data_IF_865387699468
#
_entry.id   IF_865387699468
#
_cell.length_a   1.000
_cell.length_b   1.000
_cell.length_c   1.000
_cell.angle_alpha   90.00
_cell.angle_beta   90.00
_cell.angle_gamma   90.00
#
_symmetry.space_group_name_H-M   'P 1'
#
loop_
_entity.id
_entity.type
_entity.pdbx_description
1 polymer ?
#
# COMPACT_ATOMS: atom_id res chain seq x y z
N UNK A 1 17.63 18.07 5.47
CA UNK A 1 17.25 16.37 5.64
C UNK A 1 16.17 16.40 6.27
N UNK A 2 15.34 15.32 5.28
CA UNK A 2 14.24 14.89 5.90
C UNK A 2 14.32 14.13 7.38
N UNK A 3 13.58 13.96 8.37
CA UNK A 3 13.83 13.20 9.45
C UNK A 3 12.56 12.53 9.49
N UNK A 4 12.44 11.17 9.73
CA UNK A 4 11.57 9.94 10.46
C UNK A 4 10.49 10.74 11.43
N UNK A 5 11.00 11.59 11.98
CA UNK A 5 10.37 12.31 12.76
C UNK A 5 8.95 12.92 12.21
N UNK A 6 9.11 13.32 10.83
CA UNK A 6 8.04 14.41 9.96
C UNK A 6 7.16 13.13 9.84
N UNK A 7 7.18 12.09 9.65
CA UNK A 7 6.22 11.32 9.43
C UNK A 7 5.34 11.00 10.66
N UNK A 8 5.32 11.45 12.16
CA UNK A 8 4.78 10.70 13.18
C UNK A 8 3.41 11.60 12.81
N UNK A 9 3.23 12.65 12.42
CA UNK A 9 1.55 13.40 12.46
C UNK A 9 0.97 12.30 10.94
N UNK A 10 1.59 11.92 10.55
CA UNK A 10 0.88 11.26 9.35
C UNK A 10 0.74 10.12 10.04
N UNK A 11 1.21 9.13 10.45
CA UNK A 11 1.13 8.12 10.87
C UNK A 11 -0.17 8.52 11.99
N UNK A 12 -0.33 9.13 13.10
CA UNK A 12 -1.26 9.54 13.65
C UNK A 12 -2.37 9.32 13.07
N UNK A 13 -2.85 10.24 11.81
CA UNK A 13 -3.78 10.60 11.00
C UNK A 13 -4.05 9.63 10.26
N UNK A 14 -3.22 8.48 10.14
CA UNK A 14 -3.51 7.62 9.55
C UNK A 14 -3.79 6.07 10.42
N UNK A 15 -3.19 6.02 11.71
CA UNK A 15 -3.74 5.22 12.75
C UNK A 15 -6.05 5.57 13.18
N UNK A 16 -5.66 6.72 13.25
CA UNK A 16 -7.06 7.03 13.60
C UNK A 16 -8.08 6.99 11.99
N UNK A 17 -8.04 6.70 11.32
CA UNK A 17 -8.25 6.99 9.31
C UNK A 17 -9.41 5.63 9.82
N UNK A 18 -8.91 4.38 10.33
CA UNK A 18 -10.19 3.54 10.43
C UNK A 18 -11.27 3.75 11.51
N UNK A 19 -10.75 4.19 12.47
CA UNK A 19 -12.23 5.03 13.26
C UNK A 19 -13.02 5.57 12.74
N UNK A 20 -12.22 6.64 11.93
CA UNK A 20 -13.46 8.02 10.81
C UNK A 20 -13.95 7.07 10.32
N UNK A 21 -13.61 6.18 9.33
CA UNK A 21 -14.24 5.61 8.27
C UNK A 21 -15.58 5.07 9.02
N UNK A 22 -15.39 4.41 10.37
CA UNK A 22 -16.04 3.20 10.90
C UNK A 22 -17.23 4.03 11.61
N UNK A 23 -16.94 5.40 12.00
CA UNK A 23 -17.65 6.53 12.32
C UNK A 23 -18.73 7.44 11.29
N UNK A 24 -18.60 7.02 10.12
CA UNK A 24 -19.24 7.68 8.80
C UNK A 24 -20.11 6.62 8.83
N UNK A 25 -19.94 5.42 8.83
CA UNK A 25 -21.08 4.42 7.93
C UNK A 25 -21.98 4.43 9.84
N UNK A 26 -21.52 4.05 10.77
CA UNK A 26 -22.38 4.16 12.12
C UNK A 26 -23.56 5.63 11.78
N UNK A 27 -22.75 6.52 11.61
CA UNK A 27 -23.44 8.07 11.17
C UNK A 27 -24.45 7.74 10.11
N UNK A 28 -24.40 7.02 9.21
CA UNK A 28 -24.95 7.18 7.98
C UNK A 28 -25.93 6.06 8.68
N UNK A 29 -25.92 5.12 8.91
CA UNK A 29 -26.90 4.11 9.30
C UNK A 29 -28.03 4.74 10.48
N UNK A 30 -27.65 5.77 11.55
CA UNK A 30 -28.69 6.06 12.37
C UNK A 30 -29.17 7.04 11.23
N UNK A 31 -28.72 8.11 10.57
CA UNK A 31 -29.40 9.01 9.82
C UNK A 31 -30.28 8.33 8.88
N UNK A 32 -29.92 7.08 7.97
CA UNK A 32 -30.78 6.65 7.33
C UNK A 32 -32.36 5.96 8.14
N UNK A 33 -32.16 5.51 9.56
CA UNK A 33 -32.95 4.97 9.97
C UNK A 33 -33.93 6.43 10.84
N UNK A 34 -33.47 7.70 10.83
CA UNK A 34 -34.05 8.39 11.60
C UNK A 34 -34.99 8.88 9.79
N UNK A 35 -34.42 8.37 9.11
CA UNK A 35 -35.15 9.57 7.69
C UNK A 35 -36.23 8.59 7.63
N UNK A 36 -36.22 7.33 7.80
CA UNK A 36 -37.31 6.17 7.81
C UNK A 36 -38.49 6.09 8.29
N UNK A 37 -38.27 6.49 9.72
CA UNK A 37 -39.34 6.87 10.88
C UNK A 37 -39.81 8.28 10.94
N UNK A 38 -39.61 8.93 10.02
CA UNK A 38 -40.36 10.27 9.95
C UNK A 38 -41.59 10.05 8.91
N UNK A 39 -42.57 10.00 9.90
CA UNK A 39 -43.84 9.85 9.41
C UNK A 39 -44.49 11.39 8.72
N UNK A 40 -44.08 12.54 9.00
CA UNK A 40 -43.90 13.96 8.09
C UNK A 40 -43.99 14.09 6.92
N UNK A 41 -42.84 13.21 6.56
CA UNK A 41 -42.70 13.08 5.26
C UNK A 41 -42.87 11.99 4.27
N UNK A 42 -43.29 12.54 2.95
CA UNK A 42 -43.60 11.53 1.76
C UNK A 42 -42.80 10.59 1.61
N UNK A 43 -43.53 9.78 0.70
CA UNK A 43 -42.31 8.73 0.04
C UNK A 43 -41.10 9.16 -0.36
N UNK A 44 -41.57 9.89 -1.31
CA UNK A 44 -40.65 10.66 -2.37
C UNK A 44 -39.78 11.72 -1.51
N UNK A 45 -40.12 12.16 -0.17
CA UNK A 45 -38.94 12.67 0.18
C UNK A 45 -38.12 12.42 1.44
N UNK A 46 -38.79 10.88 1.73
CA UNK A 46 -38.01 9.88 2.33
C UNK A 46 -36.66 9.79 1.28
N UNK A 47 -37.11 9.70 0.11
CA UNK A 47 -36.08 8.48 -0.50
C UNK A 47 -34.82 9.93 -1.05
N UNK A 48 -35.80 11.28 -1.57
CA UNK A 48 -34.56 12.32 -1.78
C UNK A 48 -33.17 12.59 -0.85
N UNK A 49 -34.22 12.32 0.65
CA UNK A 49 -33.38 12.76 1.90
C UNK A 49 -31.97 11.41 1.84
N UNK A 50 -32.81 10.15 1.79
CA UNK A 50 -31.92 8.98 1.77
C UNK A 50 -30.82 9.16 1.06
N UNK A 51 -31.02 9.39 -0.28
CA UNK A 51 -30.19 9.81 -1.77
C UNK A 51 -29.61 11.05 -1.53
N UNK A 52 -29.28 12.30 -0.40
CA UNK A 52 -28.62 12.99 0.11
C UNK A 52 -27.39 12.73 1.15
N UNK A 53 -28.01 11.83 2.27
CA UNK A 53 -26.96 11.28 2.91
C UNK A 53 -26.23 10.00 2.82
N UNK A 54 -26.65 8.64 1.38
CA UNK A 54 -25.73 8.68 0.92
C UNK A 54 -24.76 9.23 0.05
N UNK A 55 -24.49 10.64 -0.81
CA UNK A 55 -24.06 11.25 -1.37
C UNK A 55 -22.95 12.17 -0.37
N UNK A 56 -23.31 12.34 0.84
CA UNK A 56 -22.57 12.75 2.00
C UNK A 56 -21.78 11.66 2.31
N UNK A 57 -22.35 10.33 2.53
CA UNK A 57 -21.33 9.29 3.29
C UNK A 57 -20.77 9.16 1.87
N UNK A 58 -20.68 8.70 0.90
CA UNK A 58 -19.75 8.74 -0.61
C UNK A 58 -18.64 10.01 -0.45
N UNK A 59 -19.37 11.42 -0.37
CA UNK A 59 -18.17 12.64 -0.20
C UNK A 59 -17.14 12.42 0.77
N UNK A 60 -17.88 12.21 2.34
CA UNK A 60 -16.83 11.82 3.40
C UNK A 60 -15.66 10.76 3.51
N UNK A 61 -16.52 9.17 2.54
CA UNK A 61 -15.24 8.83 2.41
C UNK A 61 -14.59 9.15 1.39
N UNK A 62 -14.85 9.42 0.13
CA UNK A 62 -13.58 9.98 -0.55
C UNK A 62 -12.44 10.69 -0.29
N UNK A 63 -13.05 11.98 0.56
CA UNK A 63 -12.09 12.89 1.81
C UNK A 63 -11.18 12.22 2.47
N UNK A 64 -11.57 11.50 3.11
CA UNK A 64 -10.83 10.63 4.27
C UNK A 64 -9.74 9.52 3.28
N UNK A 65 -10.05 8.85 2.02
CA UNK A 65 -9.53 8.35 1.14
C UNK A 65 -8.05 9.17 0.49
N UNK A 66 -8.58 10.37 0.34
CA UNK A 66 -7.70 11.44 0.06
C UNK A 66 -6.42 11.72 0.88
N UNK A 67 -6.55 12.23 2.10
CA UNK A 67 -6.67 12.23 3.06
C UNK A 67 -5.26 11.50 3.53
N UNK A 68 -5.86 10.16 3.31
CA UNK A 68 -5.24 8.54 3.60
C UNK A 68 -3.90 8.61 2.48
N UNK A 69 -4.10 8.59 1.22
CA UNK A 69 -3.49 8.97 0.11
C UNK A 69 -2.25 9.82 0.14
N UNK A 70 -2.33 11.01 0.61
CA UNK A 70 -1.44 12.00 0.46
C UNK A 70 -0.58 11.78 2.26
N UNK A 71 -0.80 11.38 2.56
CA UNK A 71 -0.29 10.67 4.26
C UNK A 71 0.91 9.85 3.46
N UNK A 72 -0.07 9.31 3.14
CA UNK A 72 0.96 7.71 2.57
C UNK A 72 2.29 8.21 1.63
N UNK A 73 2.20 9.50 0.81
CA UNK A 73 2.79 9.46 -0.08
C UNK A 73 3.33 10.14 0.36
N UNK A 74 3.43 11.29 1.36
CA UNK A 74 4.47 11.68 1.98
C UNK A 74 5.16 10.64 2.77
N UNK A 75 4.68 9.93 4.05
CA UNK A 75 5.92 9.04 4.64
C UNK A 75 6.49 8.07 3.62
N UNK A 76 5.96 7.88 2.55
CA UNK A 76 6.67 7.13 1.47
C UNK A 76 8.41 7.68 0.73
N UNK A 77 7.62 9.04 0.37
CA UNK A 77 9.15 10.16 0.30
C UNK A 77 10.28 10.51 1.14
N UNK A 78 9.64 10.42 2.58
CA UNK A 78 10.70 10.55 3.95
C UNK A 78 11.12 9.58 4.03
N UNK A 79 10.97 7.98 3.67
CA UNK A 79 11.32 6.71 4.29
C UNK A 79 12.49 6.82 2.64
N UNK A 80 11.76 6.75 1.68
CA UNK A 80 12.79 7.13 0.53
C UNK A 80 13.88 7.97 0.61
N UNK A 81 13.95 9.38 1.58
CA UNK A 81 14.93 9.95 1.19
C UNK A 81 16.00 9.44 2.51
N UNK A 82 15.43 8.84 3.02
CA UNK A 82 16.73 8.22 4.49
C UNK A 82 16.73 6.91 3.73
N UNK A 83 16.35 6.29 2.85
CA UNK A 83 16.67 5.00 2.92
C UNK A 83 17.76 4.98 1.30
N UNK A 84 17.80 6.35 0.73
CA UNK A 84 18.70 6.61 -0.56
C UNK A 84 20.40 7.13 0.09
N UNK A 85 20.67 6.13 -0.52
CA UNK A 85 22.46 6.14 -0.42
C UNK A 85 22.93 6.77 -1.75
N UNK A 86 23.85 7.88 -1.44
CA UNK A 86 24.36 8.95 -2.30
C UNK A 86 24.90 8.05 -3.46
N UNK A 87 24.52 8.57 -4.86
CA UNK A 87 24.84 7.65 -5.89
C UNK A 87 26.29 8.45 -5.91
N UNK A 88 27.08 7.66 -6.62
CA UNK A 88 28.32 7.84 -7.25
C UNK A 88 28.08 8.84 -8.59
N UNK A 89 29.04 9.43 -8.98
CA UNK A 89 28.77 10.44 -10.37
C UNK A 89 30.24 10.30 -10.83
N UNK A 90 30.17 10.91 -11.91
CA UNK A 90 31.25 10.56 -12.95
C UNK A 90 31.93 9.10 -13.00
N UNK A 91 33.20 8.87 -13.06
CA UNK A 91 33.64 7.61 -13.17
C UNK A 91 33.39 6.74 -11.84
N UNK A 92 33.15 6.98 -10.84
CA UNK A 92 32.45 6.13 -10.00
C UNK A 92 31.50 5.64 -10.42
N UNK A 93 30.32 6.31 -10.74
CA UNK A 93 29.20 5.72 -10.89
C UNK A 93 29.51 4.58 -12.06
N UNK A 94 30.03 5.18 -13.18
CA UNK A 94 30.47 4.08 -14.36
C UNK A 94 30.72 3.03 -13.35
N UNK A 95 31.83 3.01 -12.56
CA UNK A 95 32.16 1.47 -12.09
C UNK A 95 30.93 0.91 -11.37
N UNK A 96 29.88 2.11 -10.73
CA UNK A 96 29.03 1.22 -10.08
C UNK A 96 28.05 0.40 -10.57
N UNK A 97 27.70 0.57 -11.89
CA UNK A 97 26.72 0.43 -12.53
C UNK A 97 27.35 -0.83 -13.72
N UNK A 98 28.95 -0.95 -13.38
CA UNK A 98 29.29 -1.88 -14.58
C UNK A 98 29.22 -3.22 -13.28
N UNK A 99 29.64 -3.06 -12.37
CA UNK A 99 29.92 -4.50 -10.66
C UNK A 99 28.44 -4.54 -10.94
N UNK A 100 27.32 -3.86 -10.96
CA UNK A 100 25.67 -3.89 -10.94
C UNK A 100 24.90 -4.77 -12.05
N UNK A 101 25.73 -4.81 -12.85
CA UNK A 101 25.51 -5.25 -14.42
C UNK A 101 26.11 -6.81 -14.28
N UNK A 102 27.03 -6.61 -14.00
CA UNK A 102 28.40 -8.36 -13.62
C UNK A 102 27.71 -8.78 -12.84
N UNK A 103 27.11 -8.21 -11.38
CA UNK A 103 26.20 -9.15 -9.96
C UNK A 103 25.41 -9.62 -11.11
N UNK A 104 24.19 -8.77 -11.66
CA UNK A 104 23.23 -9.16 -11.72
C UNK A 104 23.44 -10.55 -13.44
N UNK A 105 24.03 -10.13 -14.17
CA UNK A 105 24.65 -11.31 -14.94
C UNK A 105 24.51 -12.69 -14.35
N UNK A 106 25.52 -13.05 -12.77
CA UNK A 106 25.71 -13.87 -12.32
C UNK A 106 24.49 -14.49 -11.43
N UNK A 107 23.97 -13.44 -10.97
CA UNK A 107 22.75 -13.98 -10.15
C UNK A 107 21.69 -14.59 -11.29
N UNK A 108 21.49 -13.99 -12.11
CA UNK A 108 20.79 -14.47 -13.85
C UNK A 108 20.75 -15.77 -14.08
N UNK A 109 22.18 -16.24 -14.00
CA UNK A 109 23.15 -17.20 -14.32
C UNK A 109 22.37 -18.26 -13.61
N UNK A 110 22.39 -17.83 -12.00
CA UNK A 110 22.06 -18.69 -10.95
C UNK A 110 20.25 -19.23 -11.11
N UNK A 111 19.13 -17.62 -11.08
CA UNK A 111 17.86 -18.04 -11.35
C UNK A 111 17.72 -19.21 -12.52
N UNK A 112 18.62 -18.26 -13.77
CA UNK A 112 18.20 -19.18 -15.20
C UNK A 112 18.65 -20.95 -14.85
N UNK A 113 19.33 -21.73 -14.20
CA UNK A 113 19.44 -22.91 -13.97
C UNK A 113 18.68 -23.44 -12.51
N UNK A 114 18.15 -22.63 -12.11
CA UNK A 114 17.35 -22.73 -10.97
C UNK A 114 15.89 -24.42 -11.67
N UNK A 115 16.19 -25.23 -10.93
CA UNK A 115 14.60 -26.26 -11.37
C UNK A 115 13.32 -25.57 -10.73
N UNK A 116 13.19 -25.26 -9.36
CA UNK A 116 12.31 -24.03 -8.75
C UNK A 116 13.20 -22.71 -8.22
N UNK A 117 12.67 -21.85 -8.92
CA UNK A 117 12.42 -20.38 -9.45
C UNK A 117 12.79 -20.09 -7.86
N UNK A 118 11.80 -20.32 -6.76
CA UNK A 118 12.03 -20.13 -5.37
C UNK A 118 13.60 -20.28 -4.58
N UNK A 119 13.85 -21.38 -4.84
CA UNK A 119 15.48 -21.98 -4.30
C UNK A 119 16.26 -21.08 -4.75
N UNK A 120 16.29 -20.49 -6.31
CA UNK A 120 16.91 -19.94 -6.76
C UNK A 120 17.02 -18.42 -6.45
N UNK A 121 16.15 -18.10 -6.04
CA UNK A 121 15.88 -16.50 -5.59
C UNK A 121 16.52 -16.88 -3.67
N UNK A 122 16.15 -17.57 -3.26
CA UNK A 122 16.85 -18.02 -2.21
C UNK A 122 18.83 -17.91 -2.10
N UNK A 123 19.20 -18.80 -2.80
CA UNK A 123 20.61 -18.72 -2.98
C UNK A 123 21.33 -17.97 -3.50
N UNK A 124 20.52 -16.85 -4.45
CA UNK A 124 20.78 -15.64 -4.90
C UNK A 124 20.60 -14.62 -3.49
N UNK A 125 19.58 -14.38 -2.59
CA UNK A 125 19.62 -13.86 -1.65
C UNK A 125 20.91 -13.80 -0.39
N UNK A 126 21.13 -15.36 -0.56
CA UNK A 126 21.94 -15.88 0.64
C UNK A 126 23.71 -15.25 -0.23
N UNK A 127 24.08 -15.84 -1.35
CA UNK A 127 25.13 -15.15 -2.14
C UNK A 127 25.59 -13.19 -2.03
N UNK A 128 24.68 -12.91 -1.47
CA UNK A 128 24.44 -11.29 -1.33
C UNK A 128 25.02 -11.19 -0.28
N UNK A 129 25.44 -12.13 0.95
CA UNK A 129 25.79 -11.42 2.51
C UNK A 129 26.51 -10.77 2.60
N UNK A 130 26.68 -9.90 3.30
CA UNK A 130 27.40 -8.51 3.40
C UNK A 130 27.47 -7.45 2.20
N UNK A 131 26.89 -7.56 1.45
CA UNK A 131 27.19 -6.96 0.07
C UNK A 131 25.43 -6.00 -0.26
N UNK A 132 25.72 -4.74 0.39
CA UNK A 132 24.38 -3.80 -0.74
C UNK A 132 24.49 -3.56 -1.38
N UNK A 133 25.51 -3.37 -2.48
CA UNK A 133 25.03 -3.49 -3.95
C UNK A 133 24.37 -4.46 -4.42
N UNK A 134 25.01 -5.38 -3.83
CA UNK A 134 24.03 -6.38 -4.22
C UNK A 134 23.06 -6.62 -4.40
N UNK A 135 22.44 -6.33 -2.48
CA UNK A 135 20.70 -6.49 -2.39
C UNK A 135 20.48 -4.79 -2.82
N UNK A 136 21.45 -3.67 -3.66
CA UNK A 136 20.43 -2.81 -4.23
C UNK A 136 20.01 -3.35 -5.70
N UNK A 137 21.17 -3.95 -6.16
CA UNK A 137 21.04 -4.90 -7.62
C UNK A 137 19.74 -5.58 -7.67
N UNK A 138 19.66 -6.76 -6.37
CA UNK A 138 18.24 -7.61 -6.17
C UNK A 138 17.18 -6.94 -6.65
N UNK A 139 16.99 -5.73 -5.72
CA UNK A 139 15.63 -4.97 -5.96
C UNK A 139 15.66 -4.26 -7.34
N UNK A 140 16.65 -3.75 -8.27
CA UNK A 140 15.94 -3.42 -9.42
C UNK A 140 15.90 -4.20 -9.86
N UNK A 141 16.61 -5.68 -10.21
CA UNK A 141 16.59 -6.47 -11.53
C UNK A 141 15.42 -7.71 -11.03
N UNK A 142 14.67 -8.05 -9.80
CA UNK A 142 14.86 -9.32 -9.94
C UNK A 142 12.83 -9.05 -9.65
N UNK A 143 12.29 -7.94 -9.59
CA UNK A 143 11.44 -8.07 -9.82
C UNK A 143 11.13 -8.06 -12.06
N UNK A 144 11.62 -7.65 -12.62
CA UNK A 144 12.18 -7.45 -13.85
C UNK A 144 12.43 -8.59 -14.66
N UNK A 145 13.35 -9.09 -13.66
CA UNK A 145 13.31 -10.78 -14.22
C UNK A 145 11.70 -11.52 -13.99
N UNK A 146 11.28 -11.92 -13.48
CA UNK A 146 10.00 -12.51 -12.60
C UNK A 146 8.87 -12.32 -13.52
N UNK A 147 8.66 -10.93 -13.88
CA UNK A 147 7.75 -10.19 -14.70
C UNK A 147 8.04 -10.71 -16.22
N UNK A 148 9.05 -10.75 -16.74
CA UNK A 148 9.85 -11.67 -17.85
C UNK A 148 9.73 -13.02 -18.12
N UNK A 149 10.16 -13.73 -16.97
CA UNK A 149 9.67 -15.15 -17.12
C UNK A 149 8.02 -15.52 -17.04
N UNK A 150 7.51 -14.79 -16.88
CA UNK A 150 5.55 -14.81 -16.15
C UNK A 150 5.65 -15.28 -15.04
N UNK A 151 6.34 -15.13 -13.88
CA UNK A 151 6.13 -15.31 -12.46
C UNK A 151 6.21 -14.16 -11.54
N UNK A 152 5.19 -13.38 -11.86
CA UNK A 152 4.53 -12.21 -11.21
C UNK A 152 3.84 -12.41 -9.44
N UNK A 153 3.35 -13.65 -9.65
CA UNK A 153 2.85 -13.96 -8.08
C UNK A 153 4.09 -13.76 -7.18
N UNK A 154 5.59 -14.35 -7.68
CA UNK A 154 6.70 -14.66 -6.50
C UNK A 154 7.14 -13.15 -6.31
N UNK A 155 7.12 -11.87 -6.92
CA UNK A 155 7.41 -11.14 -7.11
C UNK A 155 7.71 -10.23 -5.62
N UNK A 156 6.19 -10.48 -4.77
CA UNK A 156 6.20 -10.26 -3.51
C UNK A 156 6.82 -10.96 -2.54
N UNK A 157 6.93 -11.71 -2.66
CA UNK A 157 7.99 -13.20 -1.79
C UNK A 157 8.98 -12.79 -2.33
N UNK A 158 9.70 -12.80 -3.07
CA UNK A 158 11.06 -12.32 -3.29
C UNK A 158 11.44 -11.23 -2.47
N UNK A 159 10.40 -9.50 -2.98
CA UNK A 159 11.11 -9.00 -2.62
C UNK A 159 10.79 -8.83 -0.65
N UNK A 160 10.23 -9.59 -0.17
CA UNK A 160 10.22 -9.51 0.95
C UNK A 160 11.08 -10.53 2.36
N UNK A 161 11.46 -11.23 1.09
CA UNK A 161 12.81 -12.32 1.35
C UNK A 161 14.16 -11.43 1.02
N UNK A 162 14.12 -10.60 -0.19
CA UNK A 162 15.67 -9.65 -0.03
C UNK A 162 15.16 -8.95 1.52
N UNK A 163 14.39 -8.07 1.68
CA UNK A 163 14.41 -7.07 2.47
C UNK A 163 15.12 -7.71 4.38
N UNK A 164 14.38 -9.03 4.07
CA UNK A 164 14.57 -9.39 5.46
C UNK A 164 16.05 -9.82 5.51
N UNK A 165 16.89 -10.18 4.21
CA UNK A 165 18.21 -10.30 3.84
C UNK A 165 19.09 -9.19 4.27
N UNK A 166 18.48 -8.13 3.63
CA UNK A 166 19.66 -6.63 3.78
C UNK A 166 19.57 -6.36 4.97
N UNK A 167 18.30 -6.69 6.09
CA UNK A 167 18.01 -5.88 7.02
C UNK A 167 19.23 -5.92 8.23
N UNK A 168 20.09 -6.78 8.37
CA UNK A 168 21.13 -6.80 9.16
C UNK A 168 21.96 -5.54 8.34
N UNK A 169 21.98 -5.29 7.30
CA UNK A 169 23.56 -4.34 6.94
C UNK A 169 22.70 -2.89 6.61
N UNK A 170 21.32 -2.60 7.40
CA UNK A 170 21.16 -1.43 7.56
C UNK A 170 21.23 -0.58 8.97
N UNK A 171 21.55 0.86 8.41
CA UNK A 171 21.90 1.55 9.76
C UNK A 171 20.77 1.59 10.52
N UNK A 172 20.78 1.65 11.94
CA UNK A 172 19.30 1.98 13.22
C UNK A 172 18.63 3.07 12.44
N UNK A 173 19.36 4.08 11.71
CA UNK A 173 17.69 4.73 10.66
C UNK A 173 17.21 4.16 9.69
N UNK A 174 17.94 3.30 8.75
CA UNK A 174 17.23 2.86 7.57
C UNK A 174 16.91 1.84 8.13
N UNK A 175 16.97 1.00 9.20
CA UNK A 175 16.13 0.14 9.52
C UNK A 175 15.19 0.43 10.41
N UNK A 176 14.44 1.43 10.82
CA UNK A 176 13.47 1.86 11.37
C UNK A 176 12.73 2.72 10.45
N UNK A 177 13.51 3.12 9.38
CA UNK A 177 12.57 3.66 8.09
C UNK A 177 11.67 2.15 7.29
N UNK A 178 12.41 1.25 7.67
CA UNK A 178 12.10 -0.29 6.60
C UNK A 178 10.92 -1.01 7.92
N UNK A 179 10.77 -0.96 8.79
CA UNK A 179 9.98 -0.67 9.85
C UNK A 179 8.58 -0.26 10.11
N UNK A 180 8.66 1.28 9.73
CA UNK A 180 7.56 2.51 9.28
C UNK A 180 7.33 1.94 7.99
N UNK A 181 8.26 1.79 7.01
CA UNK A 181 7.05 1.26 5.66
C UNK A 181 6.22 0.15 6.16
N UNK A 182 6.49 -0.99 6.59
CA UNK A 182 5.78 -2.17 6.90
C UNK A 182 4.63 -1.77 7.94
N UNK A 183 4.20 -0.73 8.49
CA UNK A 183 3.55 -0.54 9.44
C UNK A 183 2.34 0.34 8.75
N UNK A 184 2.90 0.74 7.89
CA UNK A 184 2.38 1.56 6.11
C UNK A 184 1.50 0.89 5.79
N UNK A 185 2.31 -0.26 5.23
CA UNK A 185 1.08 -1.30 4.42
C UNK A 185 -0.22 -1.89 4.58
N UNK A 186 0.50 -1.69 5.82
CA UNK A 186 -0.40 -2.70 7.09
C UNK A 186 -2.10 -1.71 7.66
N UNK A 187 -1.43 -0.22 7.79
CA UNK A 187 -2.21 0.82 8.08
C UNK A 187 -2.86 0.71 6.70
N UNK A 188 -2.39 0.49 5.76
CA UNK A 188 -3.36 1.33 4.23
C UNK A 188 -3.99 0.10 3.48
N UNK A 189 -3.67 -0.89 4.13
CA UNK A 189 -4.22 -2.10 3.81
C UNK A 189 -5.72 -2.35 4.95
N UNK A 190 -5.56 -2.14 5.88
CA UNK A 190 -7.00 -1.71 6.56
C UNK A 190 -7.72 -0.64 6.44
N UNK A 191 -7.22 0.37 5.62
CA UNK A 191 -8.32 1.63 4.97
C UNK A 191 -8.89 0.97 3.90
N UNK A 192 -8.04 0.69 3.26
CA UNK A 192 -8.68 0.11 1.95
C UNK A 192 -9.73 -1.53 2.27
N UNK A 193 -9.28 -1.67 3.13
CA UNK A 193 -10.57 -3.09 3.33
C UNK A 193 -11.77 -2.60 3.86
N UNK A 194 -11.60 -1.25 4.38
CA UNK A 194 -12.74 -0.98 5.66
C UNK A 194 -13.74 -0.01 4.46
N UNK A 195 -12.77 0.58 3.88
CA UNK A 195 -13.58 1.88 2.19
C UNK A 195 -14.00 0.48 1.29
N UNK A 196 -13.70 -0.32 1.12
CA UNK A 196 -14.15 -1.50 0.57
C UNK A 196 -15.28 -2.15 0.94
N UNK A 197 -15.22 -2.46 2.18
CA UNK A 197 -16.48 -2.77 2.88
C UNK A 197 -17.91 -1.73 2.88
N UNK A 198 -17.45 -0.44 3.24
CA UNK A 198 -18.46 0.90 3.38
C UNK A 198 -19.22 1.06 1.81
N UNK A 199 -18.12 0.68 1.01
CA UNK A 199 -19.01 1.41 -0.52
C UNK A 199 -19.58 0.12 -0.74
N UNK A 200 -19.56 -0.88 -0.51
CA UNK A 200 -20.20 -2.60 -0.58
C UNK A 200 -21.79 -2.26 -0.03
N UNK A 201 -21.51 -1.65 1.12
CA UNK A 201 -23.05 -1.67 2.26
C UNK A 201 -23.34 -0.35 1.11
N UNK A 202 -23.25 0.92 0.90
CA UNK A 202 -23.59 1.90 0.08
C UNK A 202 -24.33 1.42 -1.08
N UNK A 203 -24.16 0.39 -1.84
CA UNK A 203 -24.00 0.21 -3.23
C UNK A 203 -25.64 -1.08 -3.15
N UNK A 204 -25.22 -1.58 -2.26
CA UNK A 204 -26.20 -2.94 -1.90
C UNK A 204 -27.20 -2.26 -1.48
N UNK A 205 -27.80 -1.71 -0.52
CA UNK A 205 -28.86 -0.35 -0.61
C UNK A 205 -29.38 0.21 -1.96
N UNK A 206 -28.48 0.58 -3.01
CA UNK A 206 -29.30 1.12 -4.05
C UNK A 206 -29.93 0.21 -5.21
N UNK A 207 -29.15 -1.14 -5.08
CA UNK A 207 -29.86 -2.42 -5.85
C UNK A 207 -31.31 -2.82 -5.23
N UNK A 208 -31.10 -3.32 -3.70
CA UNK A 208 -32.44 -3.62 -3.01
C UNK A 208 -33.75 -2.88 -2.88
N UNK A 209 -33.29 -1.41 -3.16
CA UNK A 209 -34.56 -0.42 -4.00
C UNK A 209 -35.09 -0.58 -5.40
N UNK A 210 -34.25 -0.83 -6.15
CA UNK A 210 -34.29 -0.51 -7.30
C UNK A 210 -35.29 -1.75 -7.55
N UNK A 211 -35.37 -3.20 -6.79
CA UNK A 211 -36.23 -4.36 -6.76
C UNK A 211 -37.63 -4.05 -6.12
N UNK A 212 -37.72 -2.87 -5.55
CA UNK A 212 -38.85 -2.97 -4.60
C UNK A 212 -39.66 -1.80 -5.28
N UNK A 213 -39.50 -1.09 -6.08
CA UNK A 213 -40.25 -0.43 -7.24
C UNK A 213 -40.39 -0.69 -7.98
N UNK A 214 -40.37 -2.28 -8.31
CA UNK A 214 -40.57 -2.69 -9.85
C UNK A 214 -41.91 -3.30 -9.32
N UNK A 215 -42.51 -3.45 -8.43
CA UNK A 215 -43.23 -4.90 -7.75
C UNK A 215 -44.84 -3.87 -7.69
N UNK A 216 -44.82 -2.78 -7.56
CA UNK A 216 -46.07 -1.67 -6.78
C UNK A 216 -46.76 -1.12 -7.96
#
# INVERSE_FOLDING_TARGET
MASLSDTTKDFETLRGMAGALNAVVKNWRLEKQAINGRVDLSVIGREQKAKEADQQAKAEIERLRGVALDCEGRIKRVIAEVMQEPEPSGEEGILAELKKMRMWQRFQGVLDKSELLTEGIERVIEGCAGDRLAFKTLREEVPLYLVAVGKTNLVGAAMAAIDKAERPLLSPTQAKAHDLLGELENLMSTIRFTIGTVRFELNIMDEHRLAAVGNG
#
